data_IF_651022563476
#
_entry.id   IF_651022563476
#
_cell.length_a   1.000
_cell.length_b   1.000
_cell.length_c   1.000
_cell.angle_alpha   90.00
_cell.angle_beta   90.00
_cell.angle_gamma   90.00
#
_symmetry.space_group_name_H-M   'P 1'
#
loop_
_entity.id
_entity.type
_entity.pdbx_description
1 polymer ?
#
# COMPACT_ATOMS: atom_id res chain seq x y z
N UNK A 1 76.56 -44.49 -8.62
CA UNK A 1 75.41 -44.09 -9.66
C UNK A 1 74.17 -42.97 -8.91
N UNK A 2 74.09 -42.13 -9.90
CA UNK A 2 72.63 -41.03 -9.63
C UNK A 2 71.66 -41.78 -8.99
N UNK A 3 70.40 -40.49 -8.12
CA UNK A 3 70.03 -39.70 -8.66
C UNK A 3 69.43 -39.31 -7.17
N UNK A 4 69.89 -37.66 -6.82
CA UNK A 4 69.01 -36.95 -6.31
C UNK A 4 67.82 -36.31 -7.28
N UNK A 5 66.40 -36.36 -6.31
CA UNK A 5 65.13 -36.06 -6.72
C UNK A 5 64.94 -34.60 -6.09
N UNK A 6 65.41 -33.49 -7.43
CA UNK A 6 65.03 -31.99 -6.69
C UNK A 6 63.63 -32.16 -6.81
N UNK A 7 62.96 -31.68 -6.03
CA UNK A 7 61.52 -31.71 -5.88
C UNK A 7 61.88 -29.75 -5.75
N UNK A 8 61.35 -29.47 -7.11
CA UNK A 8 61.14 -27.75 -7.31
C UNK A 8 60.30 -27.60 -6.60
N UNK A 9 60.24 -27.13 -5.82
CA UNK A 9 59.17 -26.04 -4.71
C UNK A 9 58.80 -24.72 -5.78
N UNK A 10 58.21 -24.97 -6.74
CA UNK A 10 57.02 -23.67 -7.36
C UNK A 10 56.63 -22.55 -6.00
N UNK A 11 57.35 -21.94 -5.32
CA UNK A 11 57.04 -20.98 -4.59
C UNK A 11 55.82 -20.09 -5.29
N UNK A 12 54.59 -20.47 -4.97
CA UNK A 12 53.33 -19.75 -6.08
C UNK A 12 53.55 -18.34 -4.79
N UNK A 13 53.98 -17.26 -5.45
CA UNK A 13 54.43 -16.09 -4.69
C UNK A 13 52.69 -15.95 -5.04
N UNK A 14 51.60 -16.05 -4.24
CA UNK A 14 50.68 -15.02 -3.86
C UNK A 14 51.11 -13.50 -3.68
N UNK A 15 50.79 -12.89 -4.69
CA UNK A 15 50.90 -11.30 -4.41
C UNK A 15 49.92 -10.79 -3.35
N UNK A 16 50.20 -10.69 -2.31
CA UNK A 16 49.45 -10.34 -1.18
C UNK A 16 49.01 -8.48 -1.62
N UNK A 17 48.19 -8.01 -2.91
CA UNK A 17 47.79 -6.69 -2.89
C UNK A 17 46.61 -6.41 -1.71
N UNK A 18 47.20 -5.72 -0.64
CA UNK A 18 46.58 -4.97 0.09
C UNK A 18 46.05 -3.72 -0.31
N UNK A 19 44.50 -3.44 -0.02
CA UNK A 19 43.81 -2.56 -0.37
C UNK A 19 44.85 -1.10 0.27
N UNK A 20 44.37 -0.26 -0.60
CA UNK A 20 45.40 1.30 0.08
C UNK A 20 43.81 1.78 1.10
N UNK A 21 44.36 2.33 2.58
CA UNK A 21 43.26 3.05 3.43
C UNK A 21 42.52 3.98 2.66
N UNK A 22 43.26 4.79 1.52
CA UNK A 22 42.97 5.75 0.94
C UNK A 22 41.65 5.46 0.04
N UNK A 23 41.74 4.12 -0.48
CA UNK A 23 40.67 3.89 -1.37
C UNK A 23 39.86 3.66 -0.34
N UNK A 24 39.97 2.27 0.40
CA UNK A 24 38.76 2.50 1.40
C UNK A 24 38.21 3.30 1.90
N UNK A 25 39.08 4.55 2.19
CA UNK A 25 38.20 5.88 3.19
C UNK A 25 37.12 6.51 1.93
N UNK A 26 37.97 6.81 0.41
CA UNK A 26 37.09 7.28 -0.54
C UNK A 26 35.95 6.42 -1.02
N UNK A 27 35.80 4.93 -0.83
CA UNK A 27 34.68 4.08 -1.05
C UNK A 27 33.67 4.53 0.12
N UNK A 28 33.75 4.42 1.21
CA UNK A 28 33.45 4.78 2.47
C UNK A 28 32.64 6.07 2.61
N UNK A 29 33.10 7.26 1.87
CA UNK A 29 32.52 8.67 1.58
C UNK A 29 31.80 8.77 0.26
N UNK A 30 32.11 7.73 -0.81
CA UNK A 30 30.94 7.78 -1.60
C UNK A 30 30.07 7.00 -1.56
N UNK A 31 29.89 6.02 -1.09
CA UNK A 31 28.75 5.63 -0.52
C UNK A 31 27.71 6.15 0.63
N UNK A 32 28.47 6.88 1.52
CA UNK A 32 27.79 7.79 2.66
C UNK A 32 26.80 8.48 1.81
N UNK A 33 27.80 9.21 0.55
CA UNK A 33 26.73 10.57 -0.07
C UNK A 33 25.53 9.60 -0.58
N UNK A 34 25.86 8.21 -1.52
CA UNK A 34 24.83 8.02 -2.10
C UNK A 34 23.80 7.57 -1.55
N UNK A 35 24.12 6.58 -0.33
CA UNK A 35 23.26 6.26 0.66
C UNK A 35 22.25 7.74 1.09
N UNK A 36 22.82 8.78 1.61
CA UNK A 36 21.72 10.26 2.06
C UNK A 36 20.70 10.43 0.69
N UNK A 37 21.25 10.56 -0.79
CA UNK A 37 20.51 10.73 -1.67
C UNK A 37 19.30 9.72 -1.31
N UNK A 38 19.52 8.55 -1.62
CA UNK A 38 18.68 7.41 -1.78
C UNK A 38 17.61 7.55 -0.26
N UNK A 39 17.80 8.31 0.66
CA UNK A 39 16.89 7.80 1.90
C UNK A 39 15.85 9.29 1.56
N UNK A 40 15.78 10.43 1.07
CA UNK A 40 15.18 11.58 0.89
C UNK A 40 13.75 11.01 -0.48
N UNK A 41 14.59 10.58 -1.37
CA UNK A 41 13.66 9.94 -2.27
C UNK A 41 12.52 8.77 -1.94
N UNK A 42 13.57 7.54 -0.31
CA UNK A 42 12.37 6.79 -0.51
C UNK A 42 11.24 6.86 0.39
N UNK A 43 11.28 8.35 0.87
CA UNK A 43 10.16 8.91 1.45
C UNK A 43 8.80 9.03 1.25
N UNK A 44 9.58 9.58 -0.19
CA UNK A 44 8.08 9.84 -0.85
C UNK A 44 7.56 8.69 -1.64
N UNK A 45 8.79 7.84 -2.34
CA UNK A 45 7.79 6.57 -2.78
C UNK A 45 7.64 5.85 -2.23
N UNK A 46 7.35 5.51 -0.53
CA UNK A 46 7.11 4.92 0.03
C UNK A 46 5.64 5.39 0.00
N UNK A 47 4.90 6.67 0.65
CA UNK A 47 4.10 7.50 0.27
C UNK A 47 3.22 7.42 -0.99
N UNK A 48 3.83 7.49 -1.68
CA UNK A 48 3.31 6.75 -3.22
C UNK A 48 2.67 5.79 -3.23
N UNK A 49 3.55 4.68 -2.79
CA UNK A 49 3.19 3.05 -2.68
C UNK A 49 2.20 3.05 -1.64
N UNK A 50 1.91 3.85 -0.50
CA UNK A 50 0.98 3.43 0.05
C UNK A 50 -0.23 3.91 -0.10
N UNK A 51 -0.63 5.02 -1.26
CA UNK A 51 -1.49 5.35 -1.80
C UNK A 51 -2.21 4.89 -2.58
N UNK A 52 -1.04 4.00 -4.18
CA UNK A 52 -1.42 3.35 -4.62
C UNK A 52 -2.26 1.45 -3.93
N UNK A 53 -1.96 1.43 -2.29
CA UNK A 53 -2.48 0.37 -1.83
C UNK A 53 -4.04 1.17 -1.61
N UNK A 54 -3.90 2.72 -1.11
CA UNK A 54 -5.26 2.75 -0.90
C UNK A 54 -6.27 2.68 -2.23
N UNK A 55 -6.23 3.47 -3.80
CA UNK A 55 -6.51 3.08 -4.70
C UNK A 55 -6.85 1.84 -5.14
N UNK A 56 -6.25 0.52 -4.69
CA UNK A 56 -6.52 -0.34 -5.53
C UNK A 56 -7.43 -1.40 -4.47
N UNK A 57 -7.77 -0.82 -2.60
CA UNK A 57 -8.57 -1.19 -2.25
C UNK A 57 -9.65 -0.24 -2.28
N UNK A 58 -9.45 1.00 -2.49
CA UNK A 58 -11.20 1.84 -2.63
C UNK A 58 -11.32 0.94 -3.84
N UNK A 59 -11.25 0.70 -5.11
CA UNK A 59 -11.43 0.01 -6.16
C UNK A 59 -12.23 -1.41 -6.19
N UNK A 60 -11.65 -2.39 -5.30
CA UNK A 60 -12.31 -3.60 -3.93
C UNK A 60 -13.36 -2.93 -3.02
N UNK A 61 -13.10 -2.39 -2.86
CA UNK A 61 -14.43 -2.03 -2.25
C UNK A 61 -15.52 -1.19 -2.50
N UNK A 62 -15.22 -0.63 -3.72
CA UNK A 62 -16.51 -0.24 -5.01
C UNK A 62 -17.04 -1.13 -5.64
N UNK A 63 -16.59 -2.14 -6.19
CA UNK A 63 -16.76 -3.36 -6.68
C UNK A 63 -17.89 -4.77 -5.66
N UNK A 64 -16.88 -4.17 -4.35
CA UNK A 64 -17.66 -4.65 -3.28
C UNK A 64 -19.32 -4.46 -3.22
N UNK A 65 -19.36 -3.02 -2.40
CA UNK A 65 -20.34 -2.40 -2.64
C UNK A 65 -21.64 -2.76 -3.56
N UNK A 66 -20.83 -2.41 -5.15
CA UNK A 66 -21.75 -2.29 -6.05
C UNK A 66 -22.58 -4.12 -6.36
N UNK A 67 -21.49 -4.99 -5.70
CA UNK A 67 -21.99 -6.57 -5.92
C UNK A 67 -23.16 -7.22 -4.68
N UNK A 68 -23.11 -6.26 -3.61
CA UNK A 68 -24.08 -6.31 -2.81
C UNK A 68 -25.07 -5.73 -2.81
N UNK A 69 -25.37 -4.55 -4.10
CA UNK A 69 -26.56 -4.19 -4.31
C UNK A 69 -27.02 -4.56 -5.84
N UNK A 70 -26.87 -5.45 -6.66
CA UNK A 70 -26.79 -6.33 -7.61
C UNK A 70 -28.40 -7.42 -7.50
N UNK A 71 -28.42 -7.25 -6.03
CA UNK A 71 -29.86 -8.28 -6.52
C UNK A 71 -30.98 -7.39 -5.32
N UNK A 72 -32.04 -7.03 -6.35
CA UNK A 72 -32.63 -5.99 -5.91
C UNK A 72 -33.68 -6.81 -4.94
N UNK A 73 -33.97 -7.89 -4.91
CA UNK A 73 -34.81 -8.40 -3.30
C UNK A 73 -33.72 -9.40 -2.40
N UNK A 74 -32.57 -9.34 -2.06
CA UNK A 74 -31.70 -8.29 -1.44
C UNK A 74 -30.71 -7.54 -1.09
N UNK A 75 -31.15 -6.63 -1.06
CA UNK A 75 -30.24 -5.37 -0.22
C UNK A 75 -29.64 -5.23 0.76
N UNK A 76 -28.45 -4.91 0.83
CA UNK A 76 -27.80 -4.71 2.91
C UNK A 76 -28.93 -3.87 2.99
N UNK A 77 -28.81 -4.14 4.40
CA UNK A 77 -29.17 -3.22 5.39
C UNK A 77 -28.57 -1.85 5.37
N UNK A 78 -29.33 -0.38 6.01
CA UNK A 78 -28.82 0.51 5.87
C UNK A 78 -27.69 0.55 7.01
N UNK A 79 -26.28 1.11 6.04
CA UNK A 79 -25.40 1.20 7.29
C UNK A 79 -25.01 2.96 7.49
N UNK A 80 -25.18 3.41 8.70
CA UNK A 80 -24.29 4.44 9.03
C UNK A 80 -22.94 4.80 9.15
N UNK A 81 -22.37 6.13 9.52
CA UNK A 81 -20.91 6.03 9.75
C UNK A 81 -20.03 4.97 10.01
N UNK A 82 -20.09 3.97 9.68
CA UNK A 82 -19.03 3.07 9.65
C UNK A 82 -17.70 3.16 9.78
N UNK A 83 -16.87 2.81 10.70
CA UNK A 83 -14.84 2.82 10.26
C UNK A 83 -14.64 1.63 11.13
N UNK A 84 -13.39 1.24 10.05
CA UNK A 84 -12.46 0.13 10.32
C UNK A 84 -10.81 0.44 10.64
N UNK A 85 -10.21 0.72 11.27
CA UNK A 85 -8.54 0.45 11.33
C UNK A 85 -8.40 -0.95 11.66
N UNK A 86 -7.31 -0.91 10.76
CA UNK A 86 -6.66 -2.59 10.38
C UNK A 86 -6.61 -3.54 9.97
N UNK A 87 -5.35 -4.45 9.56
CA UNK A 87 -6.15 -5.31 8.51
C UNK A 87 -6.99 -6.40 9.20
N UNK A 88 -7.84 -6.75 7.90
CA UNK A 88 -8.27 -8.46 8.11
C UNK A 88 -9.94 -7.83 7.31
N UNK A 89 -10.77 -9.30 7.79
CA UNK A 89 -12.21 -8.90 7.81
C UNK A 89 -13.29 -8.07 8.23
N UNK A 90 -13.78 -7.44 7.35
CA UNK A 90 -14.85 -6.16 8.14
C UNK A 90 -15.45 -6.85 9.28
N UNK A 91 -15.52 -6.42 10.06
CA UNK A 91 -16.07 -6.99 11.69
C UNK A 91 -17.80 -6.79 12.10
N UNK A 92 -18.07 -5.22 11.79
CA UNK A 92 -19.34 -5.20 11.44
C UNK A 92 -20.34 -6.29 10.58
N UNK A 93 -21.26 -6.80 11.03
CA UNK A 93 -22.01 -7.49 10.20
C UNK A 93 -22.98 -6.61 9.26
N UNK A 94 -23.42 -6.03 9.41
CA UNK A 94 -23.92 -4.50 8.42
C UNK A 94 -23.11 -4.60 7.46
N UNK A 95 -21.64 -3.69 8.52
CA UNK A 95 -20.82 -3.75 7.32
C UNK A 95 -20.18 -4.67 6.30
N UNK A 96 -19.95 -5.51 6.69
CA UNK A 96 -19.74 -6.81 5.88
C UNK A 96 -20.84 -7.72 4.99
N UNK A 97 -21.96 -7.13 4.76
CA UNK A 97 -23.08 -7.69 4.01
C UNK A 97 -22.64 -6.59 2.78
N UNK A 98 -22.51 -5.35 2.88
CA UNK A 98 -22.45 -3.96 2.00
C UNK A 98 -21.29 -4.43 1.14
N UNK A 99 -19.50 -4.83 2.13
CA UNK A 99 -18.66 -4.45 1.53
C UNK A 99 -18.06 -6.29 1.57
N UNK A 100 -19.05 -7.19 0.62
CA UNK A 100 -19.07 -8.49 0.61
C UNK A 100 -17.53 -8.87 -0.09
N UNK A 101 -16.88 -9.84 1.12
CA UNK A 101 -15.49 -10.04 1.05
C UNK A 101 -14.17 -9.41 1.42
N UNK A 102 -14.96 -8.15 1.26
CA UNK A 102 -13.38 -7.29 1.34
C UNK A 102 -12.72 -7.50 2.71
N UNK A 103 -11.36 -7.63 1.97
CA UNK A 103 -10.22 -7.36 2.96
C UNK A 103 -9.35 -6.45 3.00
N UNK A 104 -9.54 -5.38 4.33
CA UNK A 104 -8.01 -4.34 4.54
C UNK A 104 -6.94 -5.01 4.62
N UNK A 105 -6.36 -4.40 4.01
CA UNK A 105 -4.61 -4.76 3.75
C UNK A 105 -4.19 -4.07 5.41
N UNK A 106 -2.72 -4.04 5.48
CA UNK A 106 -2.33 -3.34 6.33
C UNK A 106 -2.02 -2.18 7.17
N UNK A 107 -2.55 -1.59 7.79
CA UNK A 107 -2.11 -0.02 8.06
C UNK A 107 -3.19 0.93 6.91
N UNK A 108 -4.41 0.08 6.83
CA UNK A 108 -5.35 1.09 6.32
C UNK A 108 -6.64 1.41 7.23
N UNK A 109 -7.20 2.54 6.83
CA UNK A 109 -8.25 1.97 7.35
C UNK A 109 -9.35 2.62 6.37
N UNK A 110 -10.89 2.19 6.79
CA UNK A 110 -11.96 2.47 5.74
C UNK A 110 -12.85 3.33 6.58
N UNK A 111 -13.85 3.97 5.94
CA UNK A 111 -15.28 4.42 6.29
C UNK A 111 -15.77 4.08 5.27
N UNK A 112 -17.25 3.84 5.55
CA UNK A 112 -18.41 3.51 4.85
C UNK A 112 -19.40 4.29 5.35
N UNK A 113 -20.74 4.23 4.16
CA UNK A 113 -21.97 4.47 4.96
C UNK A 113 -22.97 4.22 3.74
N UNK A 114 -23.77 3.72 3.80
CA UNK A 114 -25.03 3.11 2.95
C UNK A 114 -26.30 3.43 3.20
N UNK A 115 -27.03 4.11 2.52
CA UNK A 115 -28.31 4.50 2.60
C UNK A 115 -29.31 3.85 1.43
N UNK A 116 -30.37 2.82 1.51
CA UNK A 116 -30.73 2.08 0.09
C UNK A 116 -32.07 3.08 0.27
N UNK A 117 -32.64 3.92 1.45
CA UNK A 117 -33.80 4.62 1.28
C UNK A 117 -33.41 5.77 0.30
N UNK A 118 -32.23 6.48 0.11
CA UNK A 118 -31.58 7.73 -0.31
C UNK A 118 -32.00 7.45 -1.96
N UNK A 119 -33.05 8.18 -2.30
CA UNK A 119 -33.64 7.76 -3.88
C UNK A 119 -33.01 9.03 -4.83
N UNK A 120 -32.76 10.18 -4.14
CA UNK A 120 -33.21 11.89 -4.55
C UNK A 120 -31.50 11.85 -4.96
N UNK A 121 -31.44 12.67 -5.91
CA UNK A 121 -30.18 13.56 -6.97
C UNK A 121 -29.71 14.03 -5.53
N UNK A 122 -30.04 14.80 -4.72
CA UNK A 122 -29.53 15.45 -3.12
C UNK A 122 -28.97 14.68 -1.86
N UNK A 123 -29.61 13.67 -2.24
CA UNK A 123 -28.85 12.28 -1.02
C UNK A 123 -27.69 11.74 -1.45
N UNK A 124 -26.93 11.09 -0.56
CA UNK A 124 -25.61 10.15 -0.61
C UNK A 124 -26.15 9.04 -0.05
N UNK A 125 -25.95 8.23 -1.36
CA UNK A 125 -26.66 6.70 -1.36
C UNK A 125 -25.46 5.99 -0.43
N UNK A 126 -24.24 5.77 -1.33
CA UNK A 126 -23.15 5.21 -1.26
C UNK A 126 -22.05 6.25 -0.56
N UNK A 127 -21.51 5.75 0.04
CA UNK A 127 -20.00 6.59 0.69
C UNK A 127 -18.84 5.50 0.68
N UNK A 128 -17.83 5.31 0.42
CA UNK A 128 -16.70 4.93 0.74
C UNK A 128 -15.27 5.44 0.77
N UNK A 129 -14.76 5.71 1.43
CA UNK A 129 -13.47 6.32 1.50
C UNK A 129 -12.13 5.68 2.82
N UNK A 130 -11.09 5.49 1.99
CA UNK A 130 -9.95 4.70 2.48
C UNK A 130 -8.60 5.71 2.32
N UNK A 131 -7.67 5.21 3.94
CA UNK A 131 -7.28 5.69 4.61
C UNK A 131 -6.11 4.69 4.46
N UNK A 132 -4.41 5.14 4.14
CA UNK A 132 -3.32 4.66 4.99
C UNK A 132 -2.66 5.36 5.83
N UNK A 133 -1.88 4.90 6.53
CA UNK A 133 -1.14 5.60 7.92
C UNK A 133 -0.02 5.93 7.17
N UNK A 134 0.86 5.85 6.26
CA UNK A 134 1.61 6.25 5.52
C UNK A 134 1.82 7.24 3.82
N UNK A 135 0.23 7.02 3.53
CA UNK A 135 -0.04 7.88 2.74
C UNK A 135 -0.34 9.36 2.99
N UNK A 136 0.21 10.38 1.87
CA UNK A 136 -0.66 11.95 2.74
C UNK A 136 -1.46 12.32 1.84
N UNK A 137 -2.08 11.06 1.43
CA UNK A 137 -3.37 11.23 0.45
C UNK A 137 -4.75 9.81 0.39
N UNK A 138 -5.77 10.19 0.23
CA UNK A 138 -6.68 9.42 0.56
C UNK A 138 -7.38 9.46 -0.99
N UNK A 139 -8.30 8.36 -1.42
CA UNK A 139 -9.16 8.74 -2.06
C UNK A 139 -10.75 7.94 -1.60
N UNK A 140 -11.27 8.22 -2.03
CA UNK A 140 -13.03 7.92 -1.78
C UNK A 140 -14.11 8.19 -2.86
N UNK A 141 -15.04 7.77 -2.91
CA UNK A 141 -16.38 7.06 -3.76
C UNK A 141 -17.43 7.19 -3.42
N UNK A 142 -18.26 8.28 -3.78
CA UNK A 142 -19.64 8.42 -3.70
C UNK A 142 -20.23 7.79 -4.58
N UNK A 143 -21.80 7.90 -4.50
CA UNK A 143 -22.60 7.49 -4.99
C UNK A 143 -23.87 8.10 -4.55
N UNK A 144 -24.88 8.97 -5.59
CA UNK A 144 -25.86 9.58 -5.19
C UNK A 144 -27.16 8.67 -5.18
N UNK A 145 -28.23 9.38 -4.47
CA UNK A 145 -29.53 8.30 -5.20
C UNK A 145 -30.09 8.11 -6.42
N UNK A 146 -29.56 9.17 -6.85
CA UNK A 146 -29.79 9.27 -8.58
C UNK A 146 -29.00 8.39 -9.42
N UNK A 147 -28.05 7.87 -8.76
CA UNK A 147 -27.23 6.33 -9.63
C UNK A 147 -26.01 6.86 -10.00
N UNK A 148 -25.82 8.48 -10.18
CA UNK A 148 -24.43 9.10 -10.43
C UNK A 148 -23.61 8.72 -9.59
N UNK A 149 -22.32 8.08 -9.50
CA UNK A 149 -21.08 7.71 -8.71
C UNK A 149 -20.34 8.65 -9.30
N UNK A 150 -19.29 9.08 -8.16
CA UNK A 150 -17.99 9.55 -8.55
C UNK A 150 -16.68 8.80 -7.75
N UNK A 151 -15.79 9.49 -8.35
CA UNK A 151 -14.41 8.56 -7.50
C UNK A 151 -13.65 9.95 -7.50
N UNK A 152 -13.40 10.33 -6.19
CA UNK A 152 -11.74 11.27 -5.66
C UNK A 152 -11.25 10.19 -5.66
N UNK A 153 -10.06 11.09 -6.39
CA UNK A 153 -8.23 10.32 -6.02
C UNK A 153 -7.70 11.40 -5.57
N UNK A 154 -6.66 11.31 -5.34
CA UNK A 154 -5.42 12.45 -4.86
C UNK A 154 -6.30 13.16 -3.64
N UNK A 155 -6.75 12.70 -2.41
CA UNK A 155 -7.33 13.90 -1.63
C UNK A 155 -6.50 14.03 -0.66
N UNK A 156 -6.12 15.58 -0.76
CA UNK A 156 -5.21 15.99 0.52
C UNK A 156 -6.00 15.65 1.94
N UNK A 157 -4.97 14.50 2.25
CA UNK A 157 -5.16 14.01 3.59
C UNK A 157 -4.52 12.76 3.85
N UNK A 158 -4.05 12.31 4.96
CA UNK A 158 -3.21 11.14 5.23
C UNK A 158 -3.65 10.64 6.34
N UNK A 159 -2.94 9.09 7.16
CA UNK A 159 -2.81 8.89 8.28
C UNK A 159 -3.59 8.11 8.38
N UNK A 160 -4.11 7.18 9.31
CA UNK A 160 -5.03 6.18 10.19
C UNK A 160 -5.33 7.28 11.58
#
# INVERSE_FOLDING_TARGET
>A
MCKKKTTNRQDMTHSEQGFTLIELMVIVMLIGILSYLSLVAFELYRANAAYASVESTLHSATVAAEASQSDPNNLPPPLGWYMQMGPGAITDPAAASYLVGLKLPRQTRIVASYDPNCVDAGCLSDFVEIWHCLANETAFWVRWGDGFSWTFRNVPGGGC
#
